data_IF_053285727386
#
_entry.id   IF_053285727386
#
_cell.length_a   1.000
_cell.length_b   1.000
_cell.length_c   1.000
_cell.angle_alpha   90.00
_cell.angle_beta   90.00
_cell.angle_gamma   90.00
#
_symmetry.space_group_name_H-M   'P 1'
#
loop_
_entity.id
_entity.type
_entity.pdbx_description
1 polymer ?
#
# COMPACT_ATOMS: atom_id res chain seq x y z
N UNK A 1 -21.08 7.03 21.94
CA UNK A 1 -19.72 7.20 20.93
C UNK A 1 -20.15 6.95 19.84
N UNK A 2 -19.67 8.28 19.40
CA UNK A 2 -19.64 8.33 17.82
C UNK A 2 -18.26 7.62 17.31
N UNK A 3 -18.42 6.06 16.59
CA UNK A 3 -16.89 5.91 16.69
C UNK A 3 -15.95 6.77 15.48
N UNK A 4 -15.25 6.68 15.81
CA UNK A 4 -14.20 7.89 14.84
C UNK A 4 -13.68 7.22 13.95
N UNK A 5 -13.95 6.53 13.09
CA UNK A 5 -14.07 5.84 11.52
C UNK A 5 -14.79 6.36 10.74
N UNK A 6 -14.31 6.80 9.66
CA UNK A 6 -14.56 7.39 8.36
C UNK A 6 -15.22 6.01 7.89
N UNK A 7 -16.45 6.18 7.45
CA UNK A 7 -17.23 5.57 6.62
C UNK A 7 -17.38 5.83 5.33
N UNK A 8 -16.50 4.67 4.20
CA UNK A 8 -16.32 4.75 3.02
C UNK A 8 -17.20 3.60 2.12
N UNK A 9 -17.91 4.33 1.34
CA UNK A 9 -19.51 3.24 0.52
C UNK A 9 -18.61 2.95 -0.90
N UNK A 10 -18.77 2.00 -1.15
CA UNK A 10 -17.79 1.60 -2.56
C UNK A 10 -18.97 0.93 -3.22
N UNK A 11 -18.92 1.02 -4.54
CA UNK A 11 -19.74 0.10 -5.23
C UNK A 11 -18.60 -0.83 -6.11
N UNK A 12 -18.60 -2.25 -6.32
CA UNK A 12 -17.45 -2.98 -7.38
C UNK A 12 -18.73 -4.10 -7.87
N UNK A 13 -17.87 -4.39 -8.91
CA UNK A 13 -18.42 -6.01 -9.83
C UNK A 13 -18.71 -6.72 -8.69
N UNK A 14 -19.83 -8.07 -9.13
CA UNK A 14 -20.17 -9.58 -8.23
C UNK A 14 -18.58 -10.16 -8.45
N UNK A 15 -17.46 -10.27 -9.32
CA UNK A 15 -16.41 -11.05 -9.52
C UNK A 15 -15.62 -10.16 -8.55
N UNK A 16 -15.51 -8.82 -8.21
CA UNK A 16 -14.34 -8.58 -7.26
C UNK A 16 -14.70 -8.70 -5.78
N UNK A 17 -16.44 -8.39 -5.66
CA UNK A 17 -17.02 -8.77 -4.58
C UNK A 17 -16.81 -9.71 -4.05
N UNK A 18 -16.93 -11.54 -5.16
CA UNK A 18 -16.55 -12.79 -4.75
C UNK A 18 -15.52 -12.49 -4.58
N UNK A 19 -14.23 -12.06 -5.14
CA UNK A 19 -12.54 -12.66 -4.87
C UNK A 19 -12.48 -11.96 -3.38
N UNK A 20 -12.99 -10.89 -3.06
CA UNK A 20 -13.17 -9.87 -1.41
C UNK A 20 -13.35 -10.85 -0.45
N UNK A 21 -14.48 -11.38 -0.75
CA UNK A 21 -14.80 -13.06 0.01
C UNK A 21 -14.39 -13.96 0.33
N UNK A 22 -13.69 -14.30 -0.53
CA UNK A 22 -12.49 -15.61 -0.56
C UNK A 22 -11.36 -15.07 -0.19
N UNK A 23 -10.90 -13.97 -0.37
CA UNK A 23 -9.91 -13.30 0.14
C UNK A 23 -10.24 -13.13 2.32
N UNK A 24 -11.21 -12.73 2.63
CA UNK A 24 -11.68 -12.39 3.51
C UNK A 24 -11.86 -13.93 4.73
N UNK A 25 -12.50 -15.03 3.83
CA UNK A 25 -12.08 -16.09 4.23
C UNK A 25 -10.77 -16.64 4.21
N UNK A 26 -10.05 -16.71 3.51
CA UNK A 26 -8.90 -17.41 3.21
C UNK A 26 -8.23 -16.71 4.83
N UNK A 27 -7.75 -15.70 4.78
CA UNK A 27 -7.49 -14.41 6.26
C UNK A 27 -8.10 -14.67 7.52
N UNK A 28 -8.88 -15.28 7.08
CA UNK A 28 -9.74 -15.40 8.36
C UNK A 28 -10.04 -14.13 9.43
N UNK A 29 -10.61 -13.34 8.39
CA UNK A 29 -10.96 -12.20 8.53
C UNK A 29 -12.52 -11.48 8.09
N UNK A 30 -12.94 -10.30 8.70
CA UNK A 30 -14.31 -9.41 8.60
C UNK A 30 -14.13 -9.71 6.86
N UNK A 31 -15.17 -9.44 6.08
CA UNK A 31 -14.59 -8.66 4.72
C UNK A 31 -14.25 -7.31 4.73
N UNK A 32 -14.71 -6.45 5.52
CA UNK A 32 -14.86 -5.38 5.60
C UNK A 32 -13.41 -4.56 6.34
N UNK A 33 -12.65 -5.99 7.17
CA UNK A 33 -11.69 -5.66 7.79
C UNK A 33 -10.28 -5.96 6.32
N UNK A 34 -10.46 -6.34 5.90
CA UNK A 34 -10.04 -7.35 5.16
C UNK A 34 -9.81 -6.58 3.21
N UNK A 35 -11.22 -5.63 3.31
CA UNK A 35 -10.91 -4.69 2.54
C UNK A 35 -10.12 -3.30 2.85
N UNK A 36 -9.86 -2.88 4.53
CA UNK A 36 -9.36 -2.33 4.76
C UNK A 36 -7.85 -2.17 4.56
N UNK A 37 -7.36 -3.11 4.75
CA UNK A 37 -5.93 -4.01 4.72
C UNK A 37 -5.58 -3.66 3.48
N UNK A 38 -6.37 -4.00 2.39
CA UNK A 38 -6.38 -4.13 1.10
C UNK A 38 -5.84 -2.79 0.25
N UNK A 39 -6.62 -1.94 0.75
CA UNK A 39 -7.04 -0.28 0.49
C UNK A 39 -5.65 0.19 1.03
N UNK A 40 -5.26 0.10 2.40
CA UNK A 40 -4.45 0.17 2.67
C UNK A 40 -2.56 0.18 2.14
N UNK A 41 -2.59 -1.33 1.76
CA UNK A 41 -2.06 -1.71 0.98
C UNK A 41 -1.67 -1.10 -0.82
N UNK A 42 -2.98 -1.09 -1.28
CA UNK A 42 -2.80 -0.02 -2.27
C UNK A 42 -2.28 1.28 -2.05
N UNK A 43 -2.75 2.08 -0.82
CA UNK A 43 -2.10 3.61 -0.67
C UNK A 43 -0.60 3.58 -0.64
N UNK A 44 -0.21 1.98 0.30
CA UNK A 44 1.56 2.05 0.12
C UNK A 44 2.20 1.82 -1.35
N UNK A 45 1.57 1.27 -2.18
CA UNK A 45 2.14 1.07 -3.53
C UNK A 45 2.26 1.97 -4.58
N UNK A 46 1.25 2.98 -4.34
CA UNK A 46 0.47 4.60 -5.06
C UNK A 46 1.83 5.36 -4.35
N UNK A 47 2.10 4.87 -2.49
CA UNK A 47 3.33 6.03 -2.32
C UNK A 47 4.87 5.75 -2.90
N UNK A 48 5.01 4.42 -2.90
CA UNK A 48 6.39 3.91 -3.67
C UNK A 48 6.33 3.98 -4.84
N UNK A 49 5.61 4.32 -5.93
CA UNK A 49 5.34 4.51 -7.00
C UNK A 49 6.00 5.93 -7.57
N UNK A 50 5.66 6.79 -6.21
CA UNK A 50 5.78 8.30 -6.47
C UNK A 50 7.37 8.57 -5.82
N UNK A 51 7.86 7.79 -4.89
CA UNK A 51 9.13 7.70 -3.96
C UNK A 51 10.07 7.12 -5.71
N UNK A 52 9.78 6.31 -6.04
CA UNK A 52 10.47 5.92 -6.92
C UNK A 52 10.80 6.71 -8.03
N UNK A 53 9.75 7.58 -8.76
CA UNK A 53 9.75 7.91 -9.61
C UNK A 53 10.84 9.37 -8.99
N UNK A 54 10.63 10.02 -7.81
CA UNK A 54 11.12 11.52 -7.26
C UNK A 54 13.00 10.44 -7.52
N UNK A 55 13.07 9.73 -6.73
CA UNK A 55 14.70 8.73 -6.72
C UNK A 55 14.93 8.58 -8.07
N UNK A 56 14.34 8.37 -9.52
CA UNK A 56 15.04 8.56 -10.81
C UNK A 56 15.13 9.63 -11.18
N UNK A 57 14.50 10.92 -10.99
CA UNK A 57 14.88 12.11 -11.26
C UNK A 57 16.15 12.15 -10.32
N UNK A 58 16.18 12.37 -9.35
CA UNK A 58 17.53 12.31 -8.48
C UNK A 58 18.49 12.24 -9.07
N UNK A 59 18.74 10.59 -9.85
CA UNK A 59 19.29 9.65 -10.68
C UNK A 59 20.05 10.07 -11.79
N UNK A 60 18.81 11.12 -12.45
CA UNK A 60 19.52 11.94 -13.20
C UNK A 60 20.45 12.77 -13.51
N UNK A 61 20.64 13.27 -11.96
CA UNK A 61 22.30 14.42 -11.98
C UNK A 61 23.36 13.63 -12.03
N UNK A 62 24.29 14.18 -11.84
CA UNK A 62 25.61 14.56 -10.87
C UNK A 62 25.34 13.78 -9.91
N UNK A 63 25.06 12.47 -9.61
CA UNK A 63 25.24 11.22 -8.39
C UNK A 63 26.48 11.04 -7.82
N UNK A 64 27.00 11.03 -6.59
CA UNK A 64 28.17 10.42 -5.99
C UNK A 64 27.47 9.37 -5.27
N UNK A 65 28.14 8.52 -6.07
CA UNK A 65 27.87 7.02 -5.40
C UNK A 65 29.17 6.46 -4.16
N UNK A 66 28.53 6.01 -3.20
CA UNK A 66 29.06 6.13 -2.15
C UNK A 66 29.14 4.51 -1.89
N UNK A 67 30.65 3.80 -1.74
CA UNK A 67 30.51 2.41 -1.28
C UNK A 67 29.52 1.81 -0.32
N UNK A 68 29.12 0.42 -0.26
CA UNK A 68 28.27 -0.20 0.91
C UNK A 68 28.83 -0.09 2.00
N UNK A 69 28.83 0.27 3.14
CA UNK A 69 29.76 -0.23 4.44
C UNK A 69 28.95 0.09 5.30
N UNK A 70 29.41 -0.87 6.47
CA UNK A 70 29.07 -0.98 8.24
C UNK A 70 28.76 0.24 8.26
N UNK A 71 30.21 1.43 8.23
CA UNK A 71 30.06 2.52 8.39
C UNK A 71 29.05 3.57 8.19
N UNK A 72 28.82 3.12 7.20
CA UNK A 72 27.20 3.74 6.69
C UNK A 72 25.85 3.82 7.50
N UNK A 73 25.98 2.35 7.65
CA UNK A 73 24.96 2.13 8.55
C UNK A 73 24.39 1.93 9.88
N UNK A 74 25.23 3.00 10.66
CA UNK A 74 25.48 2.78 11.94
C UNK A 74 25.28 4.32 12.51
#
# INVERSE_FOLDING_TARGET
MATAKTRINISVKKDTERMLKALAKRDQKPLASKVVDLVEEALELEEDRMLSAIADERLKGKVRWIKDSDKIWK
#
